data_IF_699171996431
#
_entry.id   IF_699171996431
#
_cell.length_a   1.000
_cell.length_b   1.000
_cell.length_c   1.000
_cell.angle_alpha   90.00
_cell.angle_beta   90.00
_cell.angle_gamma   90.00
#
_symmetry.space_group_name_H-M   'P 1'
#
loop_
_entity.id
_entity.type
_entity.pdbx_description
1 polymer ?
#
# COMPACT_ATOMS: atom_id res chain seq x y z
N UNK A 1 -25.83 27.71 -30.23
CA UNK A 1 -25.69 27.98 -28.27
C UNK A 1 -25.88 26.36 -27.96
N UNK A 2 -24.70 26.13 -28.29
CA UNK A 2 -24.77 24.89 -27.19
C UNK A 2 -23.73 24.81 -25.79
N UNK A 3 -25.71 24.52 -24.84
CA UNK A 3 -25.56 23.98 -23.48
C UNK A 3 -24.56 23.18 -23.20
N UNK A 4 -23.05 23.45 -22.32
CA UNK A 4 -22.10 23.30 -22.11
C UNK A 4 -23.01 22.22 -20.71
N UNK A 5 -23.24 20.91 -20.92
CA UNK A 5 -23.73 20.03 -19.65
C UNK A 5 -22.35 19.57 -18.52
N UNK A 6 -22.66 20.86 -17.25
CA UNK A 6 -21.68 20.61 -16.71
C UNK A 6 -21.95 19.29 -16.15
N UNK A 7 -21.38 18.18 -16.13
CA UNK A 7 -21.80 16.51 -15.98
C UNK A 7 -21.68 16.79 -14.12
N UNK A 8 -22.75 16.65 -13.47
CA UNK A 8 -22.38 16.70 -11.13
C UNK A 8 -22.43 15.46 -11.43
N UNK A 9 -20.68 16.15 -10.65
CA UNK A 9 -20.27 14.97 -10.23
C UNK A 9 -20.85 14.27 -9.32
N UNK A 10 -20.52 12.67 -9.39
CA UNK A 10 -21.06 11.16 -8.65
C UNK A 10 -20.73 11.78 -7.17
N UNK A 11 -21.37 10.93 -6.45
CA UNK A 11 -21.18 10.83 -4.85
C UNK A 11 -19.93 10.46 -4.76
N UNK A 12 -19.66 8.91 -5.62
CA UNK A 12 -18.49 8.22 -5.84
C UNK A 12 -17.00 8.84 -5.99
N UNK A 13 -17.13 9.37 -7.15
CA UNK A 13 -15.76 10.79 -7.52
C UNK A 13 -16.16 11.52 -6.46
N UNK A 14 -16.69 11.94 -6.11
CA UNK A 14 -16.57 13.31 -4.78
C UNK A 14 -16.17 12.27 -3.77
N UNK A 15 -16.11 11.36 -3.13
CA UNK A 15 -15.77 10.56 -2.15
C UNK A 15 -14.00 10.02 -2.60
N UNK A 16 -14.23 9.58 -3.67
CA UNK A 16 -12.53 9.72 -4.33
C UNK A 16 -11.82 11.00 -4.32
N UNK A 17 -12.37 12.00 -4.76
CA UNK A 17 -11.25 13.15 -4.45
C UNK A 17 -11.09 13.67 -3.36
N UNK A 18 -11.99 13.50 -2.28
CA UNK A 18 -11.65 14.09 -0.81
C UNK A 18 -10.69 12.60 -0.09
N UNK A 19 -11.19 11.34 -0.58
CA UNK A 19 -9.94 10.37 -0.38
C UNK A 19 -8.57 11.19 -0.60
N UNK A 20 -8.53 11.16 -1.95
CA UNK A 20 -7.37 11.59 -2.30
C UNK A 20 -6.49 12.92 -2.27
N UNK A 21 -7.17 13.95 -1.67
CA UNK A 21 -6.98 15.34 -1.19
C UNK A 21 -6.26 14.92 0.22
N UNK A 22 -6.97 13.86 1.58
CA UNK A 22 -6.92 13.55 2.57
C UNK A 22 -5.30 13.07 2.55
N UNK A 23 -5.39 11.95 1.76
CA UNK A 23 -3.90 11.33 1.36
C UNK A 23 -3.05 12.05 1.48
N UNK A 24 -2.97 12.88 0.38
CA UNK A 24 -1.57 13.97 0.06
C UNK A 24 -1.62 14.88 1.51
N UNK A 25 -2.62 15.26 2.04
CA UNK A 25 -2.15 15.74 3.35
C UNK A 25 -1.54 15.25 4.58
N UNK A 26 -2.37 14.04 5.22
CA UNK A 26 -1.89 12.87 5.79
C UNK A 26 -0.57 12.82 5.59
N UNK A 27 0.11 12.44 4.05
CA UNK A 27 1.52 12.31 4.35
C UNK A 27 2.53 13.49 4.21
N UNK A 28 1.90 14.57 3.83
CA UNK A 28 2.50 16.06 4.06
C UNK A 28 2.62 16.89 5.30
N UNK A 29 1.72 16.87 6.00
CA UNK A 29 1.86 17.04 7.71
C UNK A 29 1.44 16.45 8.34
N UNK A 30 1.29 15.08 8.57
CA UNK A 30 1.37 13.95 9.11
C UNK A 30 -0.47 13.82 9.38
N UNK A 31 -1.17 13.16 10.45
CA UNK A 31 -2.53 13.17 10.79
C UNK A 31 -2.53 14.02 11.48
N UNK A 32 -1.95 14.55 12.82
CA UNK A 32 -2.32 15.64 13.64
C UNK A 32 -2.09 17.05 13.20
N UNK A 33 -0.97 17.43 12.17
CA UNK A 33 -1.21 18.49 11.58
C UNK A 33 -2.14 18.99 10.37
N UNK A 34 -2.74 18.01 10.14
CA UNK A 34 -4.07 17.80 9.23
C UNK A 34 -5.24 18.03 9.47
N UNK A 35 -6.01 19.40 9.43
CA UNK A 35 -7.66 19.40 8.99
C UNK A 35 -8.42 19.18 8.35
N UNK A 36 -9.49 18.96 8.52
CA UNK A 36 -10.62 18.91 7.52
C UNK A 36 -10.84 20.05 6.92
N UNK A 37 -10.64 20.77 7.46
CA UNK A 37 -10.89 22.67 6.82
C UNK A 37 -9.70 22.61 5.17
N UNK A 38 -8.57 21.91 5.78
CA UNK A 38 -7.49 21.72 4.99
C UNK A 38 -7.77 21.13 3.24
N UNK A 39 -8.50 19.51 4.05
CA UNK A 39 -8.78 18.76 2.67
C UNK A 39 -10.21 19.53 1.86
N UNK A 40 -11.35 19.93 3.17
CA UNK A 40 -12.16 21.06 2.13
C UNK A 40 -11.47 22.30 1.27
N UNK A 41 -10.40 23.04 1.95
CA UNK A 41 -10.26 23.77 0.82
C UNK A 41 -9.30 23.51 -0.48
N UNK A 42 -8.69 22.59 -0.15
CA UNK A 42 -7.45 21.73 -1.64
C UNK A 42 -8.98 21.71 -2.72
N UNK A 43 -10.24 21.05 -2.49
CA UNK A 43 -11.18 20.75 -2.97
C UNK A 43 -12.18 22.06 -3.55
N UNK A 44 -11.62 22.95 -3.38
CA UNK A 44 -13.21 23.93 -2.75
C UNK A 44 -14.31 23.70 -2.64
N UNK A 45 -14.25 22.98 -1.25
CA UNK A 45 -15.46 22.16 -1.13
C UNK A 45 -15.94 23.01 0.37
N UNK A 46 -17.00 23.38 0.65
CA UNK A 46 -17.08 23.48 2.43
C UNK A 46 -16.78 22.73 3.83
N UNK A 47 -16.62 22.58 4.63
CA UNK A 47 -16.08 21.78 5.91
C UNK A 47 -17.26 20.95 5.91
N UNK A 48 -18.18 21.06 6.15
CA UNK A 48 -20.03 20.62 6.37
C UNK A 48 -20.02 19.70 4.95
N UNK A 49 -19.49 19.73 3.87
CA UNK A 49 -19.58 18.93 2.84
C UNK A 49 -18.86 17.47 3.19
N UNK A 50 -17.26 17.65 3.47
CA UNK A 50 -16.64 16.97 3.97
C UNK A 50 -17.26 16.26 4.81
N UNK A 51 -18.00 16.45 5.99
CA UNK A 51 -18.03 15.66 6.97
C UNK A 51 -19.49 15.43 6.65
N UNK A 52 -20.14 15.02 5.66
CA UNK A 52 -21.47 14.80 4.57
C UNK A 52 -20.72 13.26 4.51
N UNK A 53 -19.66 13.02 4.06
CA UNK A 53 -18.61 11.89 3.41
C UNK A 53 -18.17 11.22 4.57
N UNK A 54 -17.52 11.69 5.58
CA UNK A 54 -16.37 10.86 6.53
C UNK A 54 -16.94 11.80 8.29
N UNK A 55 -17.78 11.38 8.79
CA UNK A 55 -17.74 11.59 10.57
C UNK A 55 -17.06 12.35 11.25
N UNK A 56 -15.75 12.11 11.05
CA UNK A 56 -14.86 12.57 11.58
C UNK A 56 -13.30 12.53 10.68
N UNK A 57 -12.06 13.12 11.59
CA UNK A 57 -10.48 13.13 10.95
C UNK A 57 -10.54 11.65 10.68
N UNK A 58 -10.91 10.93 11.94
CA UNK A 58 -9.96 9.37 11.93
C UNK A 58 -11.01 8.36 11.23
N UNK A 59 -12.39 8.34 10.87
CA UNK A 59 -13.02 8.04 9.93
C UNK A 59 -12.20 8.11 8.75
N UNK A 60 -12.11 9.53 7.94
CA UNK A 60 -11.37 9.83 6.75
C UNK A 60 -9.81 9.25 6.88
N UNK A 61 -9.07 9.23 8.14
CA UNK A 61 -8.40 8.78 8.14
C UNK A 61 -8.02 7.01 7.80
N UNK A 62 -8.67 6.57 8.38
CA UNK A 62 -9.17 4.75 8.27
C UNK A 62 -9.16 4.38 6.85
N UNK A 63 -10.26 5.11 6.51
CA UNK A 63 -10.51 5.14 4.69
C UNK A 63 -9.90 5.38 4.00
N UNK A 64 -8.92 6.18 4.34
CA UNK A 64 -7.56 6.44 3.57
C UNK A 64 -6.53 5.23 3.59
N UNK A 65 -6.60 4.94 4.27
CA UNK A 65 -5.61 3.46 4.96
C UNK A 65 -6.31 2.37 4.66
N UNK A 66 -7.53 2.05 4.56
CA UNK A 66 -8.06 1.42 3.75
C UNK A 66 -7.70 0.69 2.33
N UNK A 67 -7.81 2.47 1.56
CA UNK A 67 -7.64 2.06 0.21
C UNK A 67 -5.99 2.00 0.06
N UNK A 68 -4.89 2.37 0.37
CA UNK A 68 -3.41 2.27 0.64
C UNK A 68 -3.36 0.50 1.01
N UNK A 69 -4.24 -0.04 1.78
CA UNK A 69 -4.04 -1.59 1.56
C UNK A 69 -4.20 -1.94 0.99
N UNK A 70 -5.72 -1.65 0.42
CA UNK A 70 -6.47 -2.58 -0.88
C UNK A 70 -5.43 -2.32 -2.20
N UNK A 71 -4.91 -0.97 -2.26
CA UNK A 71 -3.75 -0.95 -3.26
C UNK A 71 -3.05 -2.30 -3.45
N UNK A 72 -2.25 -1.82 -2.17
CA UNK A 72 -0.96 -3.00 -1.79
C UNK A 72 -1.47 -4.36 -2.51
N UNK A 73 -2.95 -4.97 -1.97
CA UNK A 73 -3.29 -6.37 -1.96
C UNK A 73 -3.44 -6.91 -3.36
N UNK A 74 -4.47 -5.53 -4.29
CA UNK A 74 -4.52 -5.58 -5.48
C UNK A 74 -3.29 -5.90 -6.21
N UNK A 75 -2.03 -5.19 -5.59
CA UNK A 75 -0.42 -5.10 -6.05
C UNK A 75 -0.29 -6.79 -6.61
N UNK A 76 0.07 -6.79 -5.17
CA UNK A 76 0.27 -8.26 -4.52
C UNK A 76 -0.09 -9.90 -5.49
N UNK A 77 -1.96 -9.07 -5.27
CA UNK A 77 -2.57 -10.51 -5.89
C UNK A 77 -2.31 -10.71 -7.72
N UNK A 78 -1.87 -9.38 -8.13
CA UNK A 78 -1.98 -9.58 -9.96
C UNK A 78 -0.62 -10.02 -10.05
N UNK A 79 0.58 -9.72 -8.93
CA UNK A 79 1.45 -10.31 -9.62
C UNK A 79 1.65 -12.16 -8.93
N UNK A 80 0.77 -12.33 -8.20
CA UNK A 80 0.85 -13.45 -7.97
C UNK A 80 -0.10 -14.70 -9.14
N UNK A 81 -1.03 -13.42 -9.62
CA UNK A 81 -2.18 -14.40 -10.51
C UNK A 81 -1.22 -14.41 -11.98
N UNK A 82 -0.31 -14.15 -12.49
CA UNK A 82 0.58 -14.04 -13.70
C UNK A 82 1.05 -15.39 -13.99
N UNK A 83 1.14 -16.09 -15.21
CA UNK A 83 1.68 -17.02 -15.89
C UNK A 83 3.30 -17.58 -15.47
N UNK A 84 3.81 -18.62 -15.25
CA UNK A 84 4.86 -18.53 -14.97
C UNK A 84 5.61 -19.68 -14.12
N UNK A 85 6.75 -19.90 -14.18
CA UNK A 85 7.20 -20.96 -12.79
C UNK A 85 7.33 -19.87 -11.38
N UNK A 86 7.11 -20.93 -11.05
CA UNK A 86 6.74 -20.68 -8.69
C UNK A 86 8.09 -19.42 -8.66
N UNK A 87 9.26 -19.52 -9.51
CA UNK A 87 10.46 -18.67 -9.37
C UNK A 87 10.36 -17.11 -10.23
N UNK A 88 9.64 -17.61 -11.01
CA UNK A 88 9.21 -15.90 -11.75
C UNK A 88 8.08 -15.16 -11.09
N UNK A 89 7.12 -15.94 -10.37
CA UNK A 89 5.77 -15.76 -9.73
C UNK A 89 6.65 -15.00 -8.47
N UNK A 90 7.20 -15.88 -7.68
CA UNK A 90 7.49 -15.55 -6.46
C UNK A 90 8.39 -13.78 -6.91
N UNK A 91 9.34 -13.92 -7.85
CA UNK A 91 10.08 -12.58 -7.74
C UNK A 91 8.95 -11.46 -8.49
N UNK A 92 7.96 -11.63 -9.47
CA UNK A 92 7.16 -10.61 -9.59
C UNK A 92 6.37 -10.14 -8.38
N UNK A 93 5.97 -10.89 -7.84
CA UNK A 93 5.02 -10.63 -6.34
C UNK A 93 6.40 -9.84 -5.23
N UNK A 94 7.27 -9.78 -5.33
CA UNK A 94 8.73 -8.81 -4.67
C UNK A 94 8.50 -8.13 -5.33
N UNK A 95 9.09 -8.16 -6.90
CA UNK A 95 8.99 -6.65 -7.42
C UNK A 95 7.83 -5.83 -7.30
N UNK A 96 6.57 -6.13 -7.39
CA UNK A 96 4.99 -5.67 -7.64
C UNK A 96 5.33 -5.11 -6.17
N UNK A 97 5.90 -5.65 -4.93
CA UNK A 97 5.69 -4.95 -4.09
C UNK A 97 7.03 -3.92 -4.01
N UNK A 98 8.00 -4.06 -4.08
CA UNK A 98 9.34 -2.57 -4.03
C UNK A 98 8.34 -1.47 -5.32
N UNK A 99 7.97 -2.05 -6.63
CA UNK A 99 7.21 -1.23 -7.35
C UNK A 99 6.33 -0.02 -6.73
N UNK A 100 5.63 -0.89 -5.70
CA UNK A 100 4.25 -0.43 -5.14
C UNK A 100 5.46 0.52 -4.12
N UNK A 101 6.20 0.63 -3.51
CA UNK A 101 6.86 1.47 -2.51
C UNK A 101 7.61 2.37 -3.50
N UNK A 102 7.97 2.29 -4.74
CA UNK A 102 8.72 3.90 -5.49
C UNK A 102 7.70 4.29 -5.95
N UNK A 103 6.33 3.72 -6.22
CA UNK A 103 5.50 4.47 -7.66
C UNK A 103 4.30 5.29 -6.68
N UNK A 104 4.38 4.55 -5.46
CA UNK A 104 2.94 4.98 -4.79
C UNK A 104 3.91 5.20 -3.22
N UNK A 105 5.02 5.83 -3.10
CA UNK A 105 5.42 6.33 -1.40
C UNK A 105 4.76 6.84 -0.89
N UNK A 106 3.48 7.41 -1.34
CA UNK A 106 2.12 8.05 -0.28
C UNK A 106 1.55 6.77 0.70
N UNK A 107 1.25 5.93 -0.39
CA UNK A 107 0.57 4.34 -0.27
C UNK A 107 1.60 3.91 0.94
N UNK A 108 2.81 3.74 0.92
CA UNK A 108 3.62 3.05 1.88
C UNK A 108 4.03 4.16 2.94
N UNK A 109 4.25 5.28 2.71
CA UNK A 109 3.93 6.48 4.30
C UNK A 109 2.88 5.56 5.28
N UNK A 110 1.61 5.99 5.11
CA UNK A 110 0.77 5.74 5.45
C UNK A 110 0.52 3.81 6.07
N UNK A 111 0.73 2.82 5.52
CA UNK A 111 0.98 1.90 5.83
C UNK A 111 2.02 1.29 6.67
N UNK A 112 3.46 1.83 6.87
CA UNK A 112 4.56 1.70 7.47
C UNK A 112 4.89 2.81 8.30
N UNK A 113 4.96 4.20 8.06
CA UNK A 113 5.88 5.31 8.61
C UNK A 113 5.00 6.78 8.84
N UNK A 114 3.73 6.27 9.33
CA UNK A 114 2.81 7.26 9.57
C UNK A 114 3.08 7.44 10.84
N UNK A 115 2.77 8.95 11.77
CA UNK A 115 2.64 9.20 12.98
C UNK A 115 1.02 8.61 13.93
N UNK A 116 0.28 7.86 13.00
CA UNK A 116 -0.88 7.08 13.49
C UNK A 116 -0.60 5.77 14.25
N UNK A 117 0.87 5.12 14.01
CA UNK A 117 1.38 3.70 14.50
C UNK A 117 0.60 3.48 15.68
N UNK A 118 0.58 4.38 15.90
CA UNK A 118 0.50 3.83 17.87
C UNK A 118 -1.00 4.15 18.01
N UNK A 119 -1.80 4.38 16.90
CA UNK A 119 -3.49 4.15 17.04
C UNK A 119 -3.95 2.81 16.87
N UNK A 120 -4.53 2.15 18.06
CA UNK A 120 -5.10 1.17 17.91
C UNK A 120 -5.75 0.42 16.66
N UNK A 121 -6.91 1.13 16.10
CA UNK A 121 -7.66 0.85 14.93
C UNK A 121 -6.72 0.84 14.01
N UNK A 122 -6.01 1.93 13.23
CA UNK A 122 -5.07 2.25 12.42
C UNK A 122 -4.13 1.30 12.64
N UNK A 123 -3.17 0.53 13.32
CA UNK A 123 -2.47 -0.74 13.46
C UNK A 123 -3.18 -2.03 13.22
N UNK A 124 -4.33 -2.25 13.71
CA UNK A 124 -5.26 -3.31 13.80
C UNK A 124 -5.60 -3.53 12.17
N UNK A 125 -5.94 -2.44 11.48
CA UNK A 125 -5.95 -2.50 9.90
C UNK A 125 -4.73 -2.54 9.09
N UNK A 126 -3.58 -1.90 9.66
CA UNK A 126 -2.37 -2.45 8.96
C UNK A 126 -2.31 -4.24 9.32
N UNK A 127 -2.36 -4.30 10.37
CA UNK A 127 -2.37 -5.91 10.94
C UNK A 127 -2.69 -6.40 9.67
N UNK A 128 -4.10 -6.12 9.28
CA UNK A 128 -4.85 -7.00 8.76
C UNK A 128 -4.63 -7.18 7.08
N UNK A 129 -4.48 -5.63 6.65
CA UNK A 129 -3.63 -5.58 5.40
C UNK A 129 -2.51 -6.97 5.17
N UNK A 130 -1.69 -7.00 6.37
CA UNK A 130 -0.61 -7.52 6.02
C UNK A 130 -0.99 -8.76 6.17
N UNK A 131 -1.70 -9.52 6.99
CA UNK A 131 -1.95 -10.94 7.17
C UNK A 131 -2.80 -11.24 6.13
N UNK A 132 -3.57 -10.84 5.26
CA UNK A 132 -4.44 -10.44 4.14
C UNK A 132 -3.25 -11.09 2.85
N UNK A 133 -2.39 -10.53 3.00
CA UNK A 133 -1.09 -10.67 2.00
C UNK A 133 -0.02 -11.70 1.98
N UNK A 134 0.41 -12.03 3.28
CA UNK A 134 0.56 -13.61 3.68
C UNK A 134 0.27 -14.51 3.61
N UNK A 135 -1.94 -14.04 3.29
CA UNK A 135 -2.32 -15.68 3.44
C UNK A 135 -2.84 -15.80 1.92
N UNK A 136 -2.76 -14.67 0.84
CA UNK A 136 -1.64 -14.73 -0.43
C UNK A 136 -1.13 -15.36 -1.36
N UNK A 137 -0.04 -15.14 -0.46
CA UNK A 137 1.31 -15.89 -0.77
C UNK A 137 1.16 -17.05 -0.45
N UNK A 138 1.01 -17.61 0.95
CA UNK A 138 0.50 -18.79 1.24
C UNK A 138 -0.33 -19.48 0.57
N UNK A 139 -1.43 -19.36 0.33
CA UNK A 139 -2.40 -20.21 -0.65
C UNK A 139 -1.71 -20.28 -2.14
N UNK A 140 -0.85 -19.30 -2.74
CA UNK A 140 0.11 -19.49 -3.81
C UNK A 140 0.85 -20.44 -3.45
N UNK A 141 1.85 -20.83 -2.67
CA UNK A 141 2.90 -21.54 -2.09
C UNK A 141 2.45 -23.02 -2.04
N UNK A 142 1.10 -23.10 -1.43
CA UNK A 142 0.45 -24.18 -1.06
C UNK A 142 -0.07 -25.03 -2.34
N UNK A 143 -0.58 -24.45 -3.16
CA UNK A 143 -0.82 -24.89 -4.80
C UNK A 143 0.24 -25.44 -5.13
N UNK A 144 1.25 -24.50 -5.68
CA UNK A 144 2.22 -24.48 -6.17
C UNK A 144 3.69 -25.78 -5.80
N UNK A 145 3.84 -26.50 -4.26
CA UNK A 145 4.51 -27.29 -4.01
C UNK A 145 4.00 -28.05 -3.23
N UNK A 146 4.28 -28.65 -2.76
CA UNK A 146 4.10 -30.04 -1.35
C UNK A 146 4.24 -29.85 -0.37
N UNK A 147 4.28 -28.71 -0.09
CA UNK A 147 4.17 -28.01 1.46
C UNK A 147 2.76 -27.69 2.07
N UNK A 148 3.06 -28.29 3.06
CA UNK A 148 1.55 -28.26 4.18
C UNK A 148 1.13 -26.84 4.68
N UNK A 149 0.23 -26.07 4.63
CA UNK A 149 0.01 -24.98 5.01
C UNK A 149 0.39 -24.36 6.04
N UNK A 150 0.66 -24.53 7.44
CA UNK A 150 1.52 -24.55 8.10
C UNK A 150 2.68 -23.95 7.90
N UNK A 151 3.54 -24.38 6.95
CA UNK A 151 4.81 -24.37 6.60
C UNK A 151 4.81 -23.44 5.43
N UNK A 152 4.04 -23.38 4.60
CA UNK A 152 3.53 -22.37 3.48
C UNK A 152 3.60 -20.79 4.04
N UNK A 153 2.67 -20.96 5.10
CA UNK A 153 2.26 -19.76 6.35
C UNK A 153 3.39 -18.95 6.64
N UNK A 154 4.02 -19.83 7.87
CA UNK A 154 5.54 -19.45 7.65
C UNK A 154 6.35 -18.85 6.72
N UNK A 155 6.41 -19.22 5.93
CA UNK A 155 7.42 -19.34 3.92
C UNK A 155 6.80 -17.83 3.94
N UNK A 156 5.19 -17.59 3.83
CA UNK A 156 5.56 -16.30 3.32
C UNK A 156 5.58 -15.01 4.45
N UNK A 157 4.81 -15.30 5.44
CA UNK A 157 5.26 -14.63 6.83
C UNK A 157 6.65 -14.31 7.07
N UNK A 158 7.89 -15.14 6.26
CA UNK A 158 9.16 -14.72 6.45
C UNK A 158 9.69 -13.77 5.36
N UNK A 159 9.00 -14.09 4.00
CA UNK A 159 9.00 -13.20 2.44
C UNK A 159 8.86 -11.64 3.10
N UNK A 160 7.12 -11.83 3.26
CA UNK A 160 6.78 -10.55 3.63
C UNK A 160 7.63 -9.46 5.06
N UNK A 161 8.06 -10.32 5.55
CA UNK A 161 9.11 -9.50 6.78
C UNK A 161 10.16 -9.08 6.20
N UNK A 162 11.03 -10.07 5.31
CA UNK A 162 12.05 -9.24 5.16
C UNK A 162 12.04 -8.62 4.05
N UNK A 163 10.69 -8.48 2.90
CA UNK A 163 10.21 -7.51 1.78
C UNK A 163 10.01 -6.10 2.86
N UNK A 164 9.56 -5.95 3.77
CA UNK A 164 9.09 -5.03 4.52
C UNK A 164 10.28 -3.97 4.90
N UNK A 165 11.33 -5.10 5.75
CA UNK A 165 12.50 -4.35 6.57
C UNK A 165 13.39 -4.51 5.11
N UNK A 166 13.59 -4.71 4.18
CA UNK A 166 13.98 -4.49 3.37
C UNK A 166 14.08 -2.65 2.80
N UNK A 167 12.46 -2.99 2.45
CA UNK A 167 11.91 -1.90 2.04
C UNK A 167 12.21 -0.79 3.10
N UNK A 168 12.01 -0.78 4.04
CA UNK A 168 11.78 0.68 5.45
C UNK A 168 13.57 0.56 5.21
N UNK A 169 14.58 -0.07 4.92
CA UNK A 169 15.62 0.50 4.93
C UNK A 169 16.06 1.00 3.95
N UNK A 170 15.88 0.66 2.49
CA UNK A 170 15.64 0.99 1.20
C UNK A 170 15.40 2.54 1.35
N UNK A 171 14.01 2.98 1.88
CA UNK A 171 14.02 4.30 1.67
C UNK A 171 13.72 5.03 3.10
N UNK A 172 15.35 4.43 3.89
CA UNK A 172 15.51 5.23 4.91
C UNK A 172 17.23 5.77 3.74
N UNK A 173 17.76 4.99 3.42
CA UNK A 173 19.37 4.85 3.44
C UNK A 173 19.50 5.69 1.67
N UNK A 174 18.56 5.98 0.96
CA UNK A 174 18.18 6.51 -0.06
C UNK A 174 17.91 5.95 -1.22
N UNK A 175 16.89 6.24 -1.90
CA UNK A 175 16.37 6.40 -2.88
C UNK A 175 17.41 6.89 -3.59
N UNK A 176 18.53 7.19 -3.95
CA UNK A 176 19.44 7.84 -5.07
C UNK A 176 20.70 6.79 -5.19
N UNK A 177 20.74 5.77 -4.82
CA UNK A 177 22.30 4.94 -4.18
C UNK A 177 22.10 3.85 -4.52
N UNK A 178 21.33 3.23 -4.47
CA UNK A 178 20.63 1.77 -4.37
C UNK A 178 19.72 1.38 -5.52
N UNK A 179 19.91 0.95 -7.09
CA UNK A 179 19.43 1.30 -8.07
C UNK A 179 18.47 -0.34 -7.97
N UNK A 180 17.63 -0.83 -8.25
CA UNK A 180 16.34 -1.85 -8.01
C UNK A 180 17.69 -3.12 -8.72
N UNK A 181 18.35 -2.70 -9.80
CA UNK A 181 19.13 -3.69 -10.28
C UNK A 181 19.41 -5.11 -8.98
N UNK A 182 19.65 -4.54 -8.19
CA UNK A 182 20.40 -5.27 -6.80
C UNK A 182 19.19 -6.16 -6.12
N UNK A 183 17.82 -6.07 -6.83
CA UNK A 183 16.54 -7.30 -6.32
C UNK A 183 16.93 -8.08 -7.85
N UNK A 184 17.49 -8.28 -8.62
CA UNK A 184 17.75 -8.99 -9.23
C UNK A 184 18.37 -9.99 -9.34
N UNK A 185 17.97 -10.15 -7.66
CA UNK A 185 18.31 -12.36 -7.13
C UNK A 185 18.14 -12.90 -8.73
N UNK A 186 19.04 -13.00 -9.59
CA UNK A 186 18.93 -13.99 -10.95
C UNK A 186 19.69 -14.80 -10.80
N UNK A 187 21.24 -14.64 -9.87
CA UNK A 187 21.93 -15.71 -9.28
C UNK A 187 22.57 -15.56 -8.47
N UNK A 188 21.86 -16.85 -7.54
CA UNK A 188 22.79 -16.96 -6.15
C UNK A 188 24.20 -17.55 -6.08
N UNK A 189 24.27 -17.19 -7.55
CA UNK A 189 26.11 -18.18 -7.54
C UNK A 189 26.80 -16.82 -7.70
N UNK A 190 26.39 -15.67 -7.14
CA UNK A 190 27.07 -14.78 -7.51
C UNK A 190 27.73 -13.86 -6.16
N UNK A 191 27.04 -14.54 -4.95
CA UNK A 191 27.11 -14.08 -3.46
C UNK A 191 28.12 -14.90 -2.69
N UNK A 192 28.37 -16.02 -3.46
CA UNK A 192 29.58 -17.09 -2.69
C UNK A 192 30.92 -17.14 -3.42
N UNK A 193 30.98 -15.63 -3.98
CA UNK A 193 32.78 -15.44 -4.69
C UNK A 193 33.20 -14.54 -4.09
N UNK A 194 32.95 -14.11 -2.70
CA UNK A 194 33.91 -13.51 -1.97
C UNK A 194 34.59 -14.25 -0.26
#
# INVERSE_FOLDING_TARGET
MSATSTSRVSREERREAILNAARRHFVSTGYHGTGMDDVANTLGLSKPIVYQYFSSKHDLYLAVLEKAGKNLQDTISTALNQSGSNRTIVRASVRAFFDFVDDDMQYYQLLFDSDMLDDIEAAEHVEQVMSTVVTYIAHHISHATTLDPARAQLLASSVVGASTSAAKTWVKTARHELDLSLIHISEPTRLLSI
#
